data_IF_324763390486
#
_entry.id   IF_324763390486
#
_cell.length_a   1.000
_cell.length_b   1.000
_cell.length_c   1.000
_cell.angle_alpha   90.00
_cell.angle_beta   90.00
_cell.angle_gamma   90.00
#
_symmetry.space_group_name_H-M   'P 1'
#
loop_
_entity.id
_entity.type
_entity.pdbx_description
1 polymer ?
#
# COMPACT_ATOMS: atom_id res chain seq x y z
N UNK A 1 -0.38 -9.15 17.81
CA UNK A 1 -0.39 -8.19 16.85
C UNK A 1 -0.43 -9.74 15.66
N UNK A 2 -0.25 -10.83 16.23
CA UNK A 2 -0.76 -11.67 15.03
C UNK A 2 -1.92 -12.56 13.96
N UNK A 3 -3.08 -11.52 14.54
CA UNK A 3 -4.31 -11.58 14.76
C UNK A 3 -5.11 -11.69 13.02
N UNK A 4 -4.24 -10.83 12.24
CA UNK A 4 -4.70 -10.34 11.05
C UNK A 4 -4.18 -10.98 9.99
N UNK A 5 -3.27 -11.59 9.62
CA UNK A 5 -1.95 -12.04 9.01
C UNK A 5 -2.82 -12.82 7.78
N UNK A 6 -4.20 -13.01 7.60
CA UNK A 6 -4.69 -13.71 6.34
C UNK A 6 -5.56 -12.58 5.48
N UNK A 7 -5.20 -11.13 6.26
CA UNK A 7 -5.96 -10.31 5.49
C UNK A 7 -4.74 -8.97 4.94
N UNK A 8 -3.77 -9.26 5.76
CA UNK A 8 -2.78 -8.46 5.26
C UNK A 8 -1.60 -8.89 4.31
N UNK A 9 -1.00 -8.78 3.28
CA UNK A 9 0.10 -9.18 2.70
C UNK A 9 1.19 -9.32 3.30
N UNK A 10 2.28 -10.43 3.17
CA UNK A 10 3.12 -10.73 3.64
C UNK A 10 4.36 -9.46 4.46
N UNK A 11 4.20 -9.00 5.09
CA UNK A 11 5.28 -7.62 5.58
C UNK A 11 6.33 -8.27 6.59
N UNK A 12 7.82 -8.15 5.97
CA UNK A 12 8.87 -8.81 6.82
C UNK A 12 9.32 -7.54 7.39
N UNK A 13 9.57 -8.47 8.95
CA UNK A 13 10.14 -7.55 10.03
C UNK A 13 11.06 -6.66 9.36
N UNK A 14 11.98 -6.81 8.65
CA UNK A 14 13.14 -5.75 8.35
C UNK A 14 12.36 -4.05 7.20
N UNK A 15 11.27 -4.86 6.86
CA UNK A 15 10.57 -3.88 5.49
C UNK A 15 9.95 -3.00 7.06
N UNK A 16 9.31 -3.40 7.93
CA UNK A 16 8.76 -2.72 8.72
C UNK A 16 9.63 -1.78 9.49
N UNK A 17 10.55 -2.08 9.81
CA UNK A 17 11.56 -1.53 10.61
C UNK A 17 12.33 -0.15 9.99
N UNK A 18 12.30 -0.65 8.50
CA UNK A 18 12.93 0.81 7.22
C UNK A 18 11.54 1.68 6.97
N UNK A 19 10.09 1.61 7.12
CA UNK A 19 9.20 2.23 7.18
C UNK A 19 9.21 3.32 8.55
N UNK A 20 9.57 2.48 9.69
CA UNK A 20 9.71 2.87 11.17
C UNK A 20 11.38 4.04 11.48
N UNK A 21 12.18 3.58 9.95
CA UNK A 21 13.28 4.43 9.86
C UNK A 21 12.89 6.11 9.06
N UNK A 22 12.21 5.59 8.23
CA UNK A 22 11.68 6.90 7.35
C UNK A 22 10.86 7.73 8.10
N UNK A 23 10.31 7.53 9.26
CA UNK A 23 9.37 8.42 10.16
C UNK A 23 7.60 7.91 8.72
N UNK A 24 7.73 7.22 8.20
CA UNK A 24 6.12 6.71 7.44
C UNK A 24 5.40 5.79 7.85
N UNK A 25 5.20 5.80 9.35
CA UNK A 25 3.97 4.92 9.92
C UNK A 25 3.55 6.08 11.20
N UNK A 26 2.05 6.35 10.73
CA UNK A 26 1.08 6.79 11.79
C UNK A 26 0.73 5.77 12.56
N UNK A 27 0.71 6.07 14.39
CA UNK A 27 0.24 4.83 15.11
C UNK A 27 -1.14 5.52 16.11
N UNK A 28 -2.38 5.02 15.98
CA UNK A 28 -3.34 5.48 17.00
C UNK A 28 -3.02 4.71 18.28
N UNK A 29 -3.09 5.02 19.12
CA UNK A 29 -3.06 4.59 20.56
C UNK A 29 -4.43 4.75 21.14
N UNK A 30 -5.14 4.22 22.33
CA UNK A 30 -6.34 4.30 23.37
C UNK A 30 -5.63 5.58 24.13
N UNK A 31 -6.32 5.98 25.17
CA UNK A 31 -6.19 6.96 26.31
C UNK A 31 -5.37 6.06 27.33
N UNK A 32 -5.30 4.29 27.30
CA UNK A 32 -4.21 3.57 28.16
C UNK A 32 -3.38 3.33 27.61
N UNK A 33 -2.70 3.61 26.55
CA UNK A 33 -1.39 3.48 25.43
C UNK A 33 -1.65 2.42 24.56
N UNK A 34 -2.65 1.98 24.60
CA UNK A 34 -2.77 0.89 23.80
C UNK A 34 -2.65 0.94 22.61
N UNK A 35 -2.03 0.06 21.63
CA UNK A 35 -1.98 0.65 20.05
C UNK A 35 -3.19 -0.41 19.66
N UNK A 36 -4.26 1.06 18.89
CA UNK A 36 -5.87 0.46 18.45
C UNK A 36 -5.56 0.04 17.10
N UNK A 37 -4.37 0.58 16.46
CA UNK A 37 -4.30 0.58 14.87
C UNK A 37 -3.12 1.52 14.39
N UNK A 38 -2.64 1.19 12.97
CA UNK A 38 -1.63 1.51 12.25
C UNK A 38 -1.99 1.88 10.61
N UNK A 39 -1.16 3.04 10.48
CA UNK A 39 -0.64 3.66 8.80
C UNK A 39 0.23 3.11 8.64
N UNK A 40 0.63 2.65 7.79
CA UNK A 40 1.76 2.09 6.72
C UNK A 40 1.55 3.06 5.61
N UNK A 41 2.79 4.03 4.82
CA UNK A 41 2.69 4.82 4.05
C UNK A 41 3.95 5.06 3.52
N UNK A 42 4.17 5.46 2.26
CA UNK A 42 5.43 5.91 1.27
C UNK A 42 4.64 7.23 0.69
N UNK A 43 5.79 7.79 0.70
CA UNK A 43 5.40 9.68 0.68
C UNK A 43 6.29 9.82 -0.80
N UNK A 44 5.33 9.82 -2.10
CA UNK A 44 6.33 10.86 -3.68
C UNK A 44 5.81 12.19 -2.90
N UNK A 45 6.95 12.84 -4.10
CA UNK A 45 6.57 14.52 -4.56
C UNK A 45 5.07 14.70 -4.51
N UNK A 46 4.12 13.79 -5.08
CA UNK A 46 2.65 14.25 -5.90
C UNK A 46 1.94 13.42 -5.05
N UNK A 47 2.64 12.58 -4.49
CA UNK A 47 1.11 11.44 -4.10
C UNK A 47 1.77 10.74 -2.76
N UNK A 48 1.12 10.19 -2.02
CA UNK A 48 1.22 9.33 -0.73
C UNK A 48 1.01 7.55 -1.61
N UNK A 49 1.34 6.55 -1.05
CA UNK A 49 0.90 5.49 -1.43
C UNK A 49 0.55 4.69 0.03
N UNK A 50 -0.44 4.43 0.28
CA UNK A 50 -1.08 3.58 1.66
C UNK A 50 -0.07 1.98 1.12
N UNK A 51 0.64 1.36 1.62
CA UNK A 51 0.88 0.53 2.13
C UNK A 51 0.16 -0.93 2.45
N UNK A 52 -0.08 -0.12 3.83
CA UNK A 52 -0.78 -0.97 5.16
C UNK A 52 -1.61 -0.08 5.61
N UNK A 53 -2.86 -0.27 6.41
CA UNK A 53 -3.93 0.25 6.74
C UNK A 53 -4.11 -0.93 7.81
N UNK A 54 -4.31 -1.15 9.12
CA UNK A 54 -4.28 -1.93 10.45
C UNK A 54 -5.55 -1.02 11.28
N UNK A 55 -6.85 -1.88 11.71
CA UNK A 55 -7.11 -1.51 12.91
C UNK A 55 -7.66 -2.52 13.74
N UNK A 56 -6.72 -3.19 15.03
CA UNK A 56 -7.43 -4.05 15.40
C UNK A 56 -9.04 -4.50 15.74
N UNK A 57 -9.08 -5.94 15.92
CA UNK A 57 -10.35 -6.05 15.87
C UNK A 57 -11.51 -5.44 17.19
N UNK A 58 -11.02 -5.35 17.84
CA UNK A 58 -11.77 -5.25 19.28
C UNK A 58 -11.77 -3.03 19.15
N UNK A 59 -11.42 -2.57 18.12
CA UNK A 59 -11.39 -1.00 18.06
C UNK A 59 -11.80 -0.89 16.53
N UNK A 60 -12.51 -2.02 15.41
CA UNK A 60 -13.11 -1.54 13.99
C UNK A 60 -14.49 -1.10 14.77
N UNK A 61 -14.91 -0.20 13.49
CA UNK A 61 -15.82 0.46 13.52
C UNK A 61 -16.15 1.84 14.29
N UNK A 62 -14.76 2.03 14.87
CA UNK A 62 -15.10 3.35 15.64
C UNK A 62 -14.53 4.41 15.25
N UNK A 63 -14.45 4.66 13.82
CA UNK A 63 -13.21 5.95 13.04
C UNK A 63 -11.80 5.62 13.13
N UNK A 64 -11.48 4.88 13.86
CA UNK A 64 -9.77 4.73 13.68
C UNK A 64 -9.12 4.96 12.51
N UNK A 65 -9.68 4.20 11.10
CA UNK A 65 -8.95 4.30 10.28
C UNK A 65 -9.35 5.68 9.76
N UNK A 66 -10.29 5.78 9.64
CA UNK A 66 -10.61 7.73 9.34
C UNK A 66 -9.73 8.55 9.84
N UNK A 67 -9.55 8.23 11.35
CA UNK A 67 -8.91 9.37 12.16
C UNK A 67 -6.73 9.19 11.49
N UNK A 68 -6.35 7.91 11.78
CA UNK A 68 -5.48 7.58 10.75
C UNK A 68 -4.94 8.15 9.33
N UNK A 69 -5.82 8.13 8.59
CA UNK A 69 -6.33 8.82 7.09
C UNK A 69 -6.50 10.16 7.30
N UNK A 70 -6.79 11.15 8.36
CA UNK A 70 -6.97 12.51 8.25
C UNK A 70 -5.53 13.01 9.00
N UNK A 71 -5.35 11.97 9.60
CA UNK A 71 -3.84 12.56 10.14
C UNK A 71 -2.33 12.63 9.15
N UNK A 72 -2.81 11.54 8.49
CA UNK A 72 -1.74 11.25 6.95
C UNK A 72 -2.33 12.80 6.16
N UNK A 73 -3.34 13.34 5.77
CA UNK A 73 -4.23 14.39 5.31
C UNK A 73 -2.95 15.43 5.81
N UNK A 74 -3.03 15.71 7.03
CA UNK A 74 -2.37 16.76 7.56
C UNK A 74 -0.92 16.56 7.74
N UNK A 75 -0.33 15.43 6.71
CA UNK A 75 1.37 15.95 7.15
C UNK A 75 1.70 16.24 5.80
N UNK A 76 0.27 16.12 4.86
CA UNK A 76 0.84 16.47 3.35
C UNK A 76 1.04 17.63 3.27
N UNK A 77 2.57 18.11 2.37
CA UNK A 77 2.81 19.31 2.06
C UNK A 77 3.33 19.47 0.45
N UNK A 78 3.56 18.53 -0.38
CA UNK A 78 3.21 19.02 -1.81
C UNK A 78 2.04 17.39 -2.74
N UNK A 79 1.90 16.51 -2.08
CA UNK A 79 1.37 15.49 -2.39
C UNK A 79 -0.24 16.01 -2.60
N UNK A 80 -0.80 15.59 -3.64
CA UNK A 80 -2.20 15.63 -4.09
C UNK A 80 -3.43 14.81 -4.14
N UNK A 81 -2.59 13.75 -4.16
CA UNK A 81 -3.24 12.38 -3.99
C UNK A 81 -3.11 11.28 -2.61
N UNK A 82 -3.85 10.21 -2.56
CA UNK A 82 -3.60 9.06 -1.79
C UNK A 82 -3.75 7.63 -2.66
N UNK A 83 -2.87 6.89 -2.50
CA UNK A 83 -3.47 5.43 -3.87
C UNK A 83 -2.91 3.94 -2.79
N UNK A 84 -3.89 3.67 -3.35
CA UNK A 84 -3.45 2.21 -2.47
C UNK A 84 -4.17 1.18 -3.36
N UNK A 85 -3.49 -0.13 -3.50
CA UNK A 85 -3.97 -1.09 -4.03
C UNK A 85 -4.88 -2.11 -2.84
N UNK A 86 -6.59 -3.20 -3.08
CA UNK A 86 -6.84 -3.42 -2.56
C UNK A 86 -7.40 -4.78 -2.89
N UNK A 87 -7.20 -5.66 -2.83
CA UNK A 87 -7.96 -7.19 -3.55
C UNK A 87 -9.26 -7.12 -2.70
N UNK A 88 -10.40 -7.72 -3.96
CA UNK A 88 -11.63 -7.17 -4.06
C UNK A 88 -12.26 -8.42 -3.33
N UNK A 89 -11.85 -9.37 -2.41
CA UNK A 89 -11.82 -10.89 -1.47
C UNK A 89 -12.12 -10.51 -0.23
N UNK A 90 -11.33 -8.88 0.28
CA UNK A 90 -10.97 -8.89 1.41
C UNK A 90 -12.38 -7.50 1.82
N UNK A 91 -12.44 -7.95 2.75
CA UNK A 91 -13.97 -6.84 3.53
C UNK A 91 -13.53 -5.16 3.65
N UNK A 92 -12.13 -5.41 3.32
CA UNK A 92 -12.00 -3.91 3.59
C UNK A 92 -11.82 -3.11 2.14
N UNK A 93 -12.52 -3.86 1.00
CA UNK A 93 -12.90 -3.34 -0.48
C UNK A 93 -14.28 -2.25 0.09
N UNK A 94 -14.95 -2.73 0.91
CA UNK A 94 -16.10 -2.18 0.68
C UNK A 94 -15.82 -0.84 2.24
N UNK A 95 -14.62 -0.42 2.48
CA UNK A 95 -14.08 0.53 3.39
C UNK A 95 -14.10 1.76 2.73
N UNK A 96 -13.08 1.72 1.60
CA UNK A 96 -12.52 2.24 1.17
C UNK A 96 -13.44 3.70 0.00
N UNK A 97 -14.29 3.26 -0.14
CA UNK A 97 -15.34 4.46 -0.50
C UNK A 97 -15.87 4.88 0.46
N UNK A 98 -16.43 4.52 1.46
CA UNK A 98 -16.64 5.17 2.68
C UNK A 98 -15.49 6.22 3.78
N UNK A 99 -14.32 6.09 2.99
CA UNK A 99 -13.39 6.98 3.19
C UNK A 99 -13.16 7.90 2.30
N UNK A 100 -13.90 8.04 0.74
CA UNK A 100 -13.88 8.93 -0.28
C UNK A 100 -12.92 8.62 -0.86
N UNK A 101 -12.39 7.44 -1.21
CA UNK A 101 -11.62 6.74 -2.16
C UNK A 101 -12.23 6.36 -3.15
N UNK A 102 -11.97 6.55 -4.80
CA UNK A 102 -12.67 6.83 -5.96
C UNK A 102 -11.95 5.21 -6.20
N UNK A 103 -12.85 3.91 -7.40
CA UNK A 103 -12.10 3.34 -7.93
C UNK A 103 -10.90 4.00 -9.08
N UNK A 104 -9.64 3.44 -9.52
CA UNK A 104 -9.10 4.05 -10.75
C UNK A 104 -8.76 3.41 -11.76
N UNK A 105 -8.76 2.03 -11.12
CA UNK A 105 -8.60 1.03 -12.19
C UNK A 105 -8.64 -0.65 -11.60
N UNK A 106 -8.55 -1.66 -12.19
CA UNK A 106 -8.84 -3.30 -11.70
C UNK A 106 -7.82 -3.71 -12.98
N UNK A 107 -6.73 -4.68 -12.02
CA UNK A 107 -6.07 -5.40 -12.76
C UNK A 107 -6.07 -7.06 -12.15
N UNK A 108 -6.32 -7.66 -12.67
CA UNK A 108 -6.39 -9.32 -12.21
C UNK A 108 -4.95 -9.31 -11.43
N UNK A 109 -4.87 -9.40 -10.32
CA UNK A 109 -4.32 -10.05 -8.83
C UNK A 109 -2.78 -10.81 -9.62
N UNK A 110 -1.91 -10.77 -8.69
CA UNK A 110 -0.83 -11.99 -9.11
C UNK A 110 -0.99 -13.23 -8.11
N UNK A 111 -2.15 -13.18 -7.23
CA UNK A 111 -2.24 -14.72 -6.67
C UNK A 111 -2.71 -15.63 -7.39
N UNK A 112 -2.34 -16.91 -6.96
CA UNK A 112 -2.79 -17.87 -8.02
C UNK A 112 -4.24 -18.11 -8.48
N UNK A 113 -4.82 -17.66 -7.06
CA UNK A 113 -6.43 -17.56 -7.28
C UNK A 113 -7.10 -16.47 -8.35
N UNK A 114 -6.01 -15.47 -8.68
CA UNK A 114 -6.30 -14.40 -9.72
C UNK A 114 -7.02 -12.70 -9.76
N UNK A 115 -7.56 -13.19 -8.12
CA UNK A 115 -8.56 -12.20 -7.85
C UNK A 115 -7.82 -10.40 -7.91
N UNK A 116 -9.53 -9.75 -8.38
CA UNK A 116 -9.30 -9.12 -9.00
C UNK A 116 -8.41 -7.82 -7.78
N UNK A 117 -7.68 -6.81 -8.15
CA UNK A 117 -6.53 -5.80 -7.24
C UNK A 117 -7.57 -4.74 -7.66
N UNK A 118 -8.35 -4.10 -7.26
CA UNK A 118 -8.87 -2.64 -7.32
C UNK A 118 -7.71 -1.87 -6.48
N UNK A 119 -7.15 -0.32 -7.92
CA UNK A 119 -6.34 0.58 -7.48
C UNK A 119 -7.56 1.46 -6.97
N UNK A 120 -7.31 2.24 -5.49
CA UNK A 120 -7.76 3.25 -5.22
C UNK A 120 -7.18 4.41 -5.31
N UNK A 121 -7.81 5.77 -5.06
CA UNK A 121 -7.61 6.66 -5.27
C UNK A 121 -8.56 7.76 -4.34
N UNK A 122 -8.12 8.21 -3.72
CA UNK A 122 -8.18 9.77 -3.22
C UNK A 122 -7.51 11.05 -3.19
N UNK A 123 -8.64 12.08 -3.54
CA UNK A 123 -7.89 13.05 -3.80
C UNK A 123 -7.93 14.13 -2.83
N UNK A 124 -6.79 14.49 -2.12
CA UNK A 124 -6.36 15.51 -1.20
C UNK A 124 -7.07 16.76 -1.72
N UNK A 125 -7.70 17.88 -1.67
CA UNK A 125 -8.79 18.67 -1.57
C UNK A 125 -8.09 19.76 -2.36
N UNK A 126 -7.89 20.26 -3.48
CA UNK A 126 -7.54 20.97 -4.12
C UNK A 126 -8.18 22.85 -4.19
N UNK A 127 -7.44 23.41 -3.47
CA UNK A 127 -7.72 24.43 -3.33
C UNK A 127 -7.60 25.39 -5.01
N UNK A 128 -8.02 25.66 -6.09
CA UNK A 128 -8.49 26.14 -7.25
C UNK A 128 -8.52 24.83 -7.97
N UNK A 129 -9.72 24.87 -9.02
CA UNK A 129 -10.31 25.26 -10.30
C UNK A 129 -9.65 24.09 -11.34
N UNK A 130 -8.73 23.27 -10.81
CA UNK A 130 -7.57 22.33 -11.54
C UNK A 130 -8.80 21.14 -12.29
N UNK A 131 -9.64 20.83 -12.21
CA UNK A 131 -10.66 19.64 -12.72
C UNK A 131 -9.84 19.62 -14.46
N UNK A 132 -9.26 20.45 -15.05
CA UNK A 132 -8.89 20.54 -16.34
C UNK A 132 -7.26 19.78 -16.56
N UNK A 133 -6.46 19.66 -15.35
CA UNK A 133 -5.52 19.14 -15.15
C UNK A 133 -5.29 17.68 -14.32
N UNK A 134 -6.24 16.87 -15.43
CA UNK A 134 -5.45 15.27 -14.80
C UNK A 134 -4.30 15.75 -14.41
N UNK A 135 -3.83 15.26 -12.70
CA UNK A 135 -2.47 15.76 -12.51
C UNK A 135 -1.55 14.50 -13.34
N UNK A 136 -0.85 14.60 -14.25
CA UNK A 136 -0.02 13.78 -14.88
C UNK A 136 0.99 13.52 -13.92
N UNK A 137 0.02 12.60 -12.97
CA UNK A 137 0.92 11.83 -11.64
C UNK A 137 1.81 10.55 -12.12
N UNK A 138 3.36 11.46 -12.23
CA UNK A 138 4.25 10.15 -12.73
C UNK A 138 3.92 9.08 -12.00
N UNK A 139 3.91 7.64 -12.95
CA UNK A 139 3.87 6.58 -12.91
C UNK A 139 5.53 6.43 -12.88
N UNK A 140 5.67 6.32 -11.39
CA UNK A 140 7.36 6.02 -11.00
C UNK A 140 7.21 4.62 -11.46
N UNK A 141 7.92 4.45 -12.49
CA UNK A 141 8.56 2.94 -13.26
C UNK A 141 9.78 3.07 -12.82
N UNK A 142 10.12 2.05 -11.99
CA UNK A 142 11.73 1.94 -11.29
C UNK A 142 12.17 0.94 -12.34
N UNK A 143 13.32 1.28 -13.21
CA UNK A 143 13.93 0.66 -14.25
C UNK A 143 14.74 -0.26 -13.04
N UNK A 144 14.83 -1.31 -13.23
CA UNK A 144 15.39 -2.02 -12.00
C UNK A 144 16.24 -3.47 -13.37
N UNK A 145 17.57 -3.52 -12.99
CA UNK A 145 18.42 -4.57 -13.57
C UNK A 145 18.72 -5.78 -12.49
N UNK A 146 18.09 -7.49 -13.05
CA UNK A 146 18.41 -8.26 -11.81
C UNK A 146 18.92 -9.11 -12.87
N UNK A 147 20.03 -10.02 -12.19
CA UNK A 147 20.92 -10.87 -12.83
C UNK A 147 19.64 -12.47 -13.01
N UNK A 148 20.19 -13.08 -14.37
CA UNK A 148 19.65 -13.88 -15.08
C UNK A 148 18.71 -15.12 -13.64
N UNK A 149 20.00 -15.48 -13.16
CA UNK A 149 19.71 -16.61 -12.13
C UNK A 149 18.34 -15.69 -11.25
N UNK A 150 18.03 -14.90 -10.87
CA UNK A 150 17.04 -14.32 -9.83
C UNK A 150 15.82 -14.41 -11.23
N UNK A 151 15.63 -14.11 -12.29
CA UNK A 151 14.70 -14.33 -13.48
C UNK A 151 14.41 -15.62 -13.36
N UNK A 152 15.32 -16.73 -13.23
CA UNK A 152 14.80 -18.26 -13.70
C UNK A 152 14.42 -18.41 -12.26
N UNK A 153 14.15 -18.17 -10.87
CA UNK A 153 14.11 -18.59 -9.93
C UNK A 153 12.60 -17.89 -9.31
N UNK A 154 12.00 -17.16 -10.42
CA UNK A 154 10.92 -16.56 -10.10
C UNK A 154 9.95 -18.02 -11.05
N UNK A 155 9.99 -18.51 -11.81
CA UNK A 155 9.48 -19.53 -12.46
C UNK A 155 9.79 -20.93 -11.46
N UNK A 156 10.68 -21.11 -10.90
CA UNK A 156 10.98 -22.18 -10.28
C UNK A 156 9.73 -22.34 -9.17
N UNK A 157 9.51 -24.26 -8.33
CA UNK A 157 8.13 -24.06 -7.23
C UNK A 157 8.91 -22.88 -6.42
N UNK A 158 8.03 -23.23 -4.91
CA UNK A 158 8.34 -22.33 -4.14
C UNK A 158 9.45 -23.10 -2.90
N UNK A 159 10.42 -23.19 -2.56
CA UNK A 159 11.78 -23.53 -2.34
C UNK A 159 12.42 -22.47 -1.01
N UNK A 160 13.28 -22.49 -0.14
CA UNK A 160 14.04 -22.23 0.58
C UNK A 160 15.04 -20.99 0.04
N UNK A 161 15.50 -21.24 -1.27
CA UNK A 161 15.88 -20.51 -2.51
C UNK A 161 15.81 -19.61 -3.56
N UNK A 162 14.32 -19.78 -3.32
CA UNK A 162 13.40 -18.59 -3.75
C UNK A 162 12.36 -18.09 -3.91
N UNK A 163 11.85 -18.22 -2.54
CA UNK A 163 11.43 -17.29 -1.90
C UNK A 163 12.07 -15.73 -1.72
N UNK A 164 13.37 -15.29 -1.62
CA UNK A 164 13.64 -13.96 -1.56
C UNK A 164 13.41 -13.52 -3.26
N UNK A 165 13.88 -14.33 -3.93
CA UNK A 165 13.62 -13.63 -5.55
C UNK A 165 12.07 -13.39 -5.73
N UNK A 166 11.05 -14.42 -5.37
CA UNK A 166 9.78 -13.97 -5.60
C UNK A 166 9.25 -12.91 -4.50
N UNK A 167 9.92 -12.73 -3.54
CA UNK A 167 9.88 -11.31 -2.79
C UNK A 167 9.64 -10.31 -3.67
N UNK A 168 10.59 -10.08 -4.46
CA UNK A 168 10.57 -9.24 -5.52
C UNK A 168 9.14 -9.19 -6.17
N UNK A 169 8.38 -9.85 -6.44
CA UNK A 169 7.07 -9.97 -7.28
C UNK A 169 5.68 -9.50 -6.21
N UNK A 170 6.28 -9.01 -5.09
CA UNK A 170 5.49 -8.50 -4.22
C UNK A 170 4.84 -7.42 -4.17
N UNK A 171 3.43 -6.42 -4.33
CA UNK A 171 2.99 -5.77 -4.48
C UNK A 171 3.75 -4.36 -3.35
N UNK A 172 4.28 -4.45 -2.89
CA UNK A 172 4.70 -3.70 -1.39
C UNK A 172 5.88 -2.63 -2.30
N UNK A 173 6.29 -3.28 -3.49
CA UNK A 173 7.52 -1.93 -3.35
C UNK A 173 7.11 -0.86 -4.30
N UNK A 174 6.76 -1.43 -5.70
CA UNK A 174 6.66 -0.19 -6.63
C UNK A 174 4.62 -0.32 -7.08
N UNK A 175 4.22 0.57 -7.59
CA UNK A 175 3.37 0.66 -8.39
C UNK A 175 3.25 -0.59 -9.58
N UNK A 176 4.74 -0.13 -10.58
CA UNK A 176 4.76 -0.68 -12.19
C UNK A 176 6.84 -0.54 -11.87
N UNK A 177 7.23 -1.34 -12.64
CA UNK A 177 8.50 -1.79 -12.55
C UNK A 177 9.08 -1.86 -13.74
N UNK A 178 10.31 -1.82 -14.32
CA UNK A 178 10.55 -2.26 -15.90
C UNK A 178 11.85 -3.18 -15.09
N UNK A 179 11.99 -4.73 -15.62
CA UNK A 179 13.07 -5.70 -15.62
C UNK A 179 14.12 -5.73 -16.97
N UNK A 180 14.92 -5.45 -16.37
CA UNK A 180 16.12 -5.39 -17.19
C UNK A 180 16.80 -6.78 -16.66
N UNK A 181 16.93 -7.87 -17.61
CA UNK A 181 17.88 -8.78 -17.38
C UNK A 181 19.07 -9.18 -18.13
N UNK A 182 20.23 -9.51 -16.79
CA UNK A 182 21.65 -9.32 -17.40
C UNK A 182 22.67 -10.82 -17.84
#
# INVERSE_FOLDING_TARGET
MKQNSGTIGFLPRQVLEKYVGEKSVLGAKTADDELAGYLLYAANRDRFRIVQLCVGGSFRGQGIAKLLLEALKSTATTQKVVRLHCRNDFPAHQMWPKLGFIPESERPGRSKEGYPLTRWRLVLASDDQLALFRANISEDILDVVIDAQIFFDINEPDSDSTVPSKALLSDLFVDSINVWVT
#
